data_IF_661588666690
#
_entry.id   IF_661588666690
#
_cell.length_a   1.000
_cell.length_b   1.000
_cell.length_c   1.000
_cell.angle_alpha   90.00
_cell.angle_beta   90.00
_cell.angle_gamma   90.00
#
_symmetry.space_group_name_H-M   'P 1'
#
loop_
_entity.id
_entity.type
_entity.pdbx_description
1 polymer ?
#
# COMPACT_ATOMS: atom_id res chain seq x y z
N UNK A 1 38.00 -72.67 -37.91
CA UNK A 1 37.00 -71.86 -37.67
C UNK A 1 36.89 -73.27 -36.51
N UNK A 2 37.25 -73.58 -35.46
CA UNK A 2 37.14 -75.05 -34.77
C UNK A 2 36.11 -74.69 -33.55
N UNK A 3 35.66 -76.08 -33.42
CA UNK A 3 35.19 -76.74 -32.64
C UNK A 3 34.29 -75.82 -31.31
N UNK A 4 33.38 -76.10 -30.49
CA UNK A 4 32.75 -77.50 -30.37
C UNK A 4 32.53 -77.60 -28.84
N UNK A 5 31.31 -77.80 -28.78
CA UNK A 5 31.09 -78.88 -27.43
C UNK A 5 31.39 -78.61 -25.97
N UNK A 6 30.27 -78.84 -25.17
CA UNK A 6 30.29 -79.70 -24.12
C UNK A 6 29.11 -78.57 -23.29
N UNK A 7 27.36 -79.13 -22.95
CA UNK A 7 27.55 -80.27 -21.79
C UNK A 7 27.56 -79.56 -20.00
N UNK A 8 25.81 -80.10 -19.66
CA UNK A 8 25.63 -80.29 -18.76
C UNK A 8 25.76 -79.59 -16.86
N UNK A 9 24.48 -79.24 -16.40
CA UNK A 9 24.71 -79.51 -15.10
C UNK A 9 22.58 -79.54 -14.68
N UNK A 10 22.08 -79.80 -14.25
CA UNK A 10 20.82 -79.94 -13.55
C UNK A 10 21.34 -79.08 -11.71
N UNK A 11 20.70 -78.35 -11.07
CA UNK A 11 20.86 -77.84 -10.02
C UNK A 11 19.64 -77.55 -9.11
N UNK A 12 19.03 -77.98 -8.23
CA UNK A 12 17.94 -77.62 -7.31
C UNK A 12 18.45 -75.89 -6.85
N UNK A 13 17.19 -76.00 -6.31
CA UNK A 13 16.02 -74.75 -5.78
C UNK A 13 17.06 -73.52 -4.63
N UNK A 14 16.27 -72.65 -5.40
CA UNK A 14 16.88 -71.31 -4.83
C UNK A 14 15.66 -70.53 -4.23
N UNK A 15 15.05 -70.40 -3.40
CA UNK A 15 15.02 -69.23 -2.14
C UNK A 15 14.12 -68.15 -2.84
N UNK A 16 12.83 -68.12 -2.92
CA UNK A 16 12.34 -66.42 -2.55
C UNK A 16 13.23 -65.29 -1.90
N UNK A 17 13.26 -63.88 -2.62
CA UNK A 17 13.13 -62.95 -2.14
C UNK A 17 11.94 -62.36 -1.80
N UNK A 18 11.23 -61.89 -0.43
CA UNK A 18 10.62 -61.33 -0.20
C UNK A 18 11.01 -60.01 0.15
N UNK A 19 10.05 -59.15 -1.21
CA UNK A 19 10.37 -57.45 -1.14
C UNK A 19 9.09 -57.29 -1.72
N UNK A 20 8.06 -56.51 -0.83
CA UNK A 20 7.09 -55.61 -1.06
C UNK A 20 7.93 -54.07 -1.31
N UNK A 21 7.50 -53.73 -2.38
CA UNK A 21 8.05 -52.27 -2.78
C UNK A 21 7.66 -51.46 -1.80
N UNK A 22 8.67 -50.35 -1.35
CA UNK A 22 8.62 -50.00 -0.32
C UNK A 22 7.07 -48.73 -0.50
N UNK A 23 6.79 -48.48 -1.88
CA UNK A 23 5.74 -47.64 -1.90
C UNK A 23 4.78 -47.47 -1.56
N UNK A 24 3.87 -49.07 -1.00
CA UNK A 24 2.66 -49.27 -0.79
C UNK A 24 2.81 -49.68 1.24
N UNK A 25 3.81 -49.40 1.52
CA UNK A 25 4.16 -49.37 3.32
C UNK A 25 3.66 -47.93 3.28
N UNK A 26 4.56 -47.02 2.53
CA UNK A 26 4.41 -45.69 2.77
C UNK A 26 2.89 -44.85 2.56
N UNK A 27 2.24 -45.69 1.79
CA UNK A 27 0.63 -45.38 1.50
C UNK A 27 -0.16 -46.06 2.80
N UNK A 28 0.09 -46.48 3.13
CA UNK A 28 -0.84 -47.13 4.69
C UNK A 28 -0.96 -46.63 5.48
N UNK A 29 0.50 -46.20 5.97
CA UNK A 29 0.77 -44.79 7.10
C UNK A 29 0.14 -43.54 6.99
N UNK A 30 -0.51 -43.60 6.30
CA UNK A 30 -1.09 -42.13 5.82
C UNK A 30 -2.73 -42.13 5.93
N UNK A 31 -3.31 -42.98 6.16
CA UNK A 31 -4.59 -43.60 6.20
C UNK A 31 -4.67 -44.18 7.85
N UNK A 32 -3.96 -43.74 9.01
CA UNK A 32 -4.48 -43.97 10.18
C UNK A 32 -4.32 -42.62 11.02
N UNK A 33 -4.37 -41.78 10.98
CA UNK A 33 -4.31 -40.60 11.97
C UNK A 33 -6.18 -40.22 12.46
N UNK A 34 -6.50 -40.52 13.53
CA UNK A 34 -8.20 -40.26 14.28
C UNK A 34 -7.79 -38.70 14.30
N UNK A 35 -8.36 -38.03 13.05
CA UNK A 35 -8.77 -36.62 13.58
C UNK A 35 -9.03 -36.41 14.60
N UNK A 36 -8.65 -35.90 16.05
CA UNK A 36 -8.71 -35.33 17.26
C UNK A 36 -9.27 -34.18 16.78
N UNK A 37 -10.41 -34.03 16.94
CA UNK A 37 -11.31 -32.39 17.42
C UNK A 37 -10.77 -31.41 18.34
N UNK A 38 -10.03 -30.56 17.77
CA UNK A 38 -9.13 -29.73 18.53
C UNK A 38 -10.49 -29.12 19.45
N UNK A 39 -11.17 -29.02 20.81
CA UNK A 39 -11.34 -28.10 21.22
C UNK A 39 -11.29 -26.89 21.63
N UNK A 40 -11.12 -25.69 21.03
CA UNK A 40 -10.99 -24.36 21.10
C UNK A 40 -11.59 -23.94 23.05
N UNK A 41 -11.11 -24.17 24.09
CA UNK A 41 -10.75 -23.96 25.42
C UNK A 41 -10.60 -22.18 25.01
N UNK A 42 -11.72 -21.42 25.19
CA UNK A 42 -11.49 -19.84 25.74
C UNK A 42 -10.41 -19.75 26.87
N UNK A 43 -8.95 -19.68 26.46
CA UNK A 43 -8.12 -19.14 27.87
C UNK A 43 -8.10 -17.73 27.99
N UNK A 44 -8.69 -16.99 29.32
CA UNK A 44 -8.55 -16.11 29.68
C UNK A 44 -7.05 -15.65 30.41
N UNK A 45 -6.99 -14.52 29.83
CA UNK A 45 -5.24 -13.90 29.80
C UNK A 45 -5.03 -13.30 30.77
N UNK A 46 -5.15 -13.75 31.98
CA UNK A 46 -4.18 -12.99 33.28
C UNK A 46 -3.29 -12.06 33.16
N UNK A 47 -3.74 -10.61 32.57
CA UNK A 47 -2.35 -10.07 32.33
C UNK A 47 -1.64 -9.69 33.86
N UNK A 48 -0.40 -10.17 33.94
CA UNK A 48 0.94 -9.48 34.98
C UNK A 48 1.39 -8.46 33.72
N UNK A 49 0.93 -7.48 34.27
CA UNK A 49 1.85 -6.33 33.96
C UNK A 49 2.96 -6.31 34.20
N UNK A 50 4.50 -6.38 33.87
CA UNK A 50 5.74 -5.97 33.44
C UNK A 50 5.96 -4.76 32.93
N UNK A 51 6.18 -3.72 33.87
CA UNK A 51 6.28 -2.59 32.99
C UNK A 51 7.80 -2.53 31.61
N UNK A 52 7.24 -1.83 30.17
CA UNK A 52 8.29 -1.78 29.77
C UNK A 52 8.12 -0.63 29.67
N UNK A 53 9.51 0.29 29.31
CA UNK A 53 9.68 1.44 29.01
C UNK A 53 9.71 1.90 27.53
N UNK A 54 8.62 3.18 27.47
CA UNK A 54 7.52 3.44 26.54
C UNK A 54 8.40 2.91 24.67
N UNK A 55 8.09 2.48 23.99
CA UNK A 55 8.30 1.97 22.94
C UNK A 55 7.79 3.34 22.23
N UNK A 56 8.52 4.53 21.59
CA UNK A 56 8.64 5.80 20.55
C UNK A 56 7.12 5.39 20.07
N UNK A 57 5.91 5.66 20.73
CA UNK A 57 4.48 5.32 20.56
C UNK A 57 3.86 5.46 19.34
N UNK A 58 3.37 4.29 18.67
CA UNK A 58 2.31 3.72 18.01
C UNK A 58 1.27 5.26 17.62
N UNK A 59 1.51 5.46 16.53
CA UNK A 59 0.72 6.59 15.77
C UNK A 59 -0.42 6.16 16.49
N UNK A 60 -1.15 7.63 17.52
CA UNK A 60 -2.50 8.08 17.42
C UNK A 60 -3.46 7.85 16.39
N UNK A 61 -4.32 6.56 16.03
CA UNK A 61 -5.30 6.23 15.08
C UNK A 61 -6.38 7.01 14.66
N UNK A 62 -6.76 7.80 16.10
CA UNK A 62 -8.12 8.32 16.83
C UNK A 62 -8.65 9.33 15.87
N UNK A 63 -8.14 9.90 14.73
CA UNK A 63 -8.44 11.23 14.18
C UNK A 63 -8.07 11.16 12.86
N UNK A 64 -9.17 11.54 11.68
CA UNK A 64 -8.74 12.00 10.70
C UNK A 64 -7.95 14.07 10.71
N UNK A 65 -7.17 13.67 9.59
CA UNK A 65 -6.39 15.14 9.51
C UNK A 65 -6.66 15.97 8.19
N UNK A 66 -7.43 17.52 9.24
CA UNK A 66 -7.90 18.36 8.15
C UNK A 66 -6.62 19.07 7.26
N UNK A 67 -6.94 19.69 6.30
CA UNK A 67 -6.02 19.94 5.03
C UNK A 67 -5.19 20.98 6.00
N UNK A 68 -5.63 21.84 6.60
CA UNK A 68 -4.72 22.49 7.47
C UNK A 68 -3.33 21.82 7.98
N UNK A 69 -3.88 21.20 8.85
CA UNK A 69 -2.93 19.59 9.49
C UNK A 69 -1.98 18.68 8.78
N UNK A 70 -2.53 19.11 7.81
CA UNK A 70 -2.21 17.45 6.35
C UNK A 70 -1.10 18.00 6.17
N UNK A 71 -0.24 19.28 5.93
CA UNK A 71 1.10 19.42 5.27
C UNK A 71 2.03 19.09 6.46
N UNK A 72 1.63 19.19 7.63
CA UNK A 72 2.49 19.14 8.80
C UNK A 72 2.38 17.80 9.85
N UNK A 73 1.41 17.20 9.23
CA UNK A 73 1.23 15.52 9.71
C UNK A 73 2.55 14.67 8.64
N UNK A 74 2.02 14.90 7.29
CA UNK A 74 3.12 14.87 5.93
C UNK A 74 4.44 14.89 6.23
N UNK A 75 5.01 16.26 6.84
CA UNK A 75 6.25 16.42 7.60
C UNK A 75 6.80 15.71 8.75
N UNK A 76 5.88 15.61 9.49
CA UNK A 76 6.34 14.84 10.71
C UNK A 76 6.13 13.24 9.98
N UNK A 77 5.25 12.30 9.64
CA UNK A 77 6.23 11.63 8.60
C UNK A 77 7.09 11.04 8.24
N UNK A 78 7.31 12.30 7.02
CA UNK A 78 9.06 12.77 6.21
C UNK A 78 9.71 12.29 7.53
N UNK A 79 9.94 13.05 8.90
CA UNK A 79 11.11 13.22 9.62
C UNK A 79 10.86 12.45 10.67
N UNK A 80 10.08 11.27 10.27
CA UNK A 80 10.44 9.87 11.13
C UNK A 80 10.95 8.70 9.70
N UNK A 81 11.77 9.44 8.82
CA UNK A 81 12.99 8.90 8.22
C UNK A 81 13.70 9.39 7.85
N UNK A 82 15.39 9.14 7.31
CA UNK A 82 16.70 9.51 7.61
C UNK A 82 16.42 10.72 6.75
N UNK A 83 17.39 12.01 6.80
CA UNK A 83 17.26 13.13 5.70
C UNK A 83 17.50 12.45 4.61
N UNK A 84 16.91 13.31 2.87
CA UNK A 84 17.07 12.82 1.87
C UNK A 84 16.67 11.27 1.58
N UNK A 85 15.93 10.97 2.19
CA UNK A 85 14.56 10.09 1.91
C UNK A 85 13.08 10.38 1.09
N UNK A 86 12.95 11.92 1.86
CA UNK A 86 11.89 12.32 1.19
C UNK A 86 11.53 13.52 0.69
N UNK A 87 10.40 13.94 0.07
CA UNK A 87 10.72 14.93 -0.11
C UNK A 87 8.84 15.47 -0.16
N UNK A 88 8.24 16.60 0.48
CA UNK A 88 6.93 16.74 0.37
C UNK A 88 6.94 17.98 -0.73
N UNK A 89 5.84 18.15 -1.37
CA UNK A 89 5.62 19.25 -2.70
C UNK A 89 3.97 19.23 -2.98
N UNK A 90 3.46 19.87 -3.71
CA UNK A 90 2.08 20.19 -3.81
C UNK A 90 2.25 19.79 -5.34
N UNK A 91 1.21 19.28 -6.14
CA UNK A 91 1.07 18.82 -7.47
C UNK A 91 0.37 20.12 -8.36
N UNK A 92 -0.72 21.06 -7.45
CA UNK A 92 -1.40 22.18 -7.57
C UNK A 92 -2.35 21.75 -6.46
N UNK A 93 -3.47 22.84 -6.84
CA UNK A 93 -4.25 23.31 -5.76
C UNK A 93 -6.15 22.60 -6.48
N UNK A 94 -6.91 22.41 -5.10
CA UNK A 94 -8.31 22.26 -5.25
C UNK A 94 -8.78 23.80 -6.02
N UNK A 95 -10.11 23.32 -6.53
CA UNK A 95 -10.82 24.09 -6.58
C UNK A 95 -10.89 25.58 -5.49
N UNK A 96 -11.30 25.15 -4.21
CA UNK A 96 -11.10 26.60 -3.66
C UNK A 96 -9.83 26.53 -2.84
N UNK A 97 -8.58 26.54 -3.51
CA UNK A 97 -7.49 26.61 -3.81
C UNK A 97 -6.74 25.74 -2.34
N UNK A 98 -7.36 24.56 -2.04
CA UNK A 98 -6.40 23.83 -1.13
C UNK A 98 -4.65 23.07 -1.94
N UNK A 99 -3.70 22.66 -1.25
CA UNK A 99 -2.46 21.86 -2.05
C UNK A 99 -3.20 20.61 -2.19
N UNK A 100 -2.71 19.94 -3.10
CA UNK A 100 -3.02 18.80 -3.23
C UNK A 100 -1.24 18.27 -2.63
N UNK A 101 -1.12 18.23 -1.45
CA UNK A 101 0.08 17.20 -0.90
C UNK A 101 0.72 16.07 -1.62
N UNK A 102 1.51 15.70 -2.20
CA UNK A 102 2.30 14.65 -2.04
C UNK A 102 4.09 14.50 -1.32
N UNK A 103 3.65 13.24 -0.86
CA UNK A 103 4.76 12.66 -0.13
C UNK A 103 5.70 11.88 -0.94
N UNK A 104 6.74 11.88 -1.62
CA UNK A 104 7.80 11.24 -2.42
C UNK A 104 9.18 11.19 -0.99
N UNK A 105 9.33 9.46 -1.66
CA UNK A 105 9.56 8.26 -0.42
C UNK A 105 10.56 7.41 -1.69
N UNK A 106 11.81 7.75 -1.33
CA UNK A 106 13.08 7.19 -2.27
C UNK A 106 14.28 7.56 -1.73
N UNK A 107 14.75 6.36 -1.59
CA UNK A 107 16.46 6.47 -0.76
C UNK A 107 17.25 7.46 -1.96
N UNK A 108 18.22 8.39 -1.91
CA UNK A 108 19.42 9.18 -2.47
C UNK A 108 18.65 10.29 -3.20
N UNK A 109 17.47 11.01 -2.43
CA UNK A 109 17.20 12.59 -3.06
C UNK A 109 18.65 13.24 -2.62
N UNK A 110 19.74 13.00 -1.93
CA UNK A 110 20.15 14.01 -1.44
C UNK A 110 19.71 15.05 -0.34
N UNK A 111 20.36 16.19 0.33
CA UNK A 111 19.81 16.79 1.16
C UNK A 111 18.94 17.29 0.58
N UNK A 112 17.83 17.30 2.17
CA UNK A 112 16.52 18.39 2.19
C UNK A 112 17.32 19.63 1.18
N UNK A 113 15.48 20.00 0.12
CA UNK A 113 15.51 21.29 -0.51
C UNK A 113 15.67 22.56 0.84
N UNK A 114 15.75 23.55 0.79
CA UNK A 114 15.63 24.67 1.91
C UNK A 114 14.09 24.66 1.32
N UNK A 115 13.41 25.22 3.02
CA UNK A 115 12.30 25.40 2.94
C UNK A 115 11.47 26.90 1.69
N UNK A 116 10.35 26.29 1.09
CA UNK A 116 9.86 27.28 -0.07
C UNK A 116 8.97 26.86 -1.29
N UNK A 117 8.38 27.77 -1.47
CA UNK A 117 7.23 27.28 -2.78
C UNK A 117 7.59 25.62 -2.94
N UNK A 118 6.91 25.24 -2.43
CA UNK A 118 6.38 23.41 -2.41
C UNK A 118 6.04 23.01 -3.75
N UNK A 119 6.04 23.44 -5.27
CA UNK A 119 5.29 23.57 -6.08
C UNK A 119 6.26 22.21 -6.39
N UNK A 120 5.62 21.39 -8.08
CA UNK A 120 5.99 20.45 -8.75
C UNK A 120 7.34 20.08 -8.63
N UNK A 121 7.80 21.23 -8.84
CA UNK A 121 9.95 20.99 -9.15
C UNK A 121 10.65 20.72 -7.88
N UNK A 122 9.74 21.04 -6.28
CA UNK A 122 10.42 20.53 -5.35
C UNK A 122 10.66 19.08 -4.89
N UNK A 123 9.64 18.01 -5.71
CA UNK A 123 9.58 16.76 -6.22
C UNK A 123 11.00 16.27 -6.28
N UNK A 124 12.37 16.95 -6.47
CA UNK A 124 13.57 16.49 -7.11
C UNK A 124 14.10 15.72 -8.17
N UNK A 125 15.40 15.32 -8.54
CA UNK A 125 15.42 14.48 -9.46
C UNK A 125 14.70 13.37 -9.64
N UNK A 126 14.26 12.88 -10.96
CA UNK A 126 14.37 11.52 -11.26
C UNK A 126 15.70 10.24 -11.08
N UNK A 127 15.23 9.20 -10.35
CA UNK A 127 16.40 8.26 -10.06
C UNK A 127 16.04 7.21 -11.44
N UNK A 128 17.33 6.92 -11.93
CA UNK A 128 17.32 6.25 -13.31
C UNK A 128 16.90 4.74 -12.87
N UNK A 129 16.34 3.98 -13.54
CA UNK A 129 16.04 2.54 -12.90
C UNK A 129 15.16 2.32 -11.94
N UNK A 130 14.65 3.51 -11.04
CA UNK A 130 13.58 2.98 -10.33
C UNK A 130 12.76 3.21 -10.89
N UNK A 131 11.32 2.46 -10.85
CA UNK A 131 9.97 1.83 -10.81
C UNK A 131 9.04 3.38 -9.99
N UNK A 132 8.51 3.74 -10.98
CA UNK A 132 7.47 4.94 -9.76
C UNK A 132 6.20 4.21 -9.75
N UNK A 133 5.81 4.42 -8.35
CA UNK A 133 4.34 4.13 -7.73
C UNK A 133 4.09 5.24 -6.76
N UNK A 134 2.81 5.46 -7.64
CA UNK A 134 1.65 6.70 -7.12
C UNK A 134 0.52 6.28 -6.75
N UNK A 135 0.41 6.53 -5.28
CA UNK A 135 -0.70 6.23 -4.43
C UNK A 135 -1.74 7.30 -4.04
N UNK A 136 -2.91 7.04 -4.58
CA UNK A 136 -3.67 8.10 -4.80
C UNK A 136 -5.05 7.54 -4.06
N UNK A 137 -5.28 8.63 -2.76
CA UNK A 137 -6.65 8.25 -2.01
C UNK A 137 -7.46 9.52 -1.98
N UNK A 138 -8.80 9.56 -1.42
CA UNK A 138 -10.09 10.46 -1.52
C UNK A 138 -10.06 11.15 -2.45
N UNK A 139 -10.13 10.85 -3.41
CA UNK A 139 -10.58 11.11 -4.68
C UNK A 139 -12.21 11.38 -4.92
N UNK A 140 -12.77 10.71 -3.87
CA UNK A 140 -14.26 10.77 -3.05
C UNK A 140 -13.75 11.50 -1.79
N UNK A 141 -14.38 12.58 -1.28
CA UNK A 141 -13.80 13.36 -0.24
C UNK A 141 -14.55 12.94 1.18
N UNK A 142 -15.48 12.25 0.65
CA UNK A 142 -16.33 11.33 1.82
C UNK A 142 -16.29 10.03 2.15
N UNK A 143 -15.12 9.32 1.39
CA UNK A 143 -14.04 8.40 1.70
C UNK A 143 -13.08 8.24 2.12
N UNK A 144 -13.09 9.04 3.18
CA UNK A 144 -12.03 9.82 4.40
C UNK A 144 -10.90 8.49 4.71
N UNK A 145 -11.10 7.18 4.61
CA UNK A 145 -10.39 6.29 5.29
C UNK A 145 -9.03 6.51 4.36
N UNK A 146 -9.67 6.18 2.98
CA UNK A 146 -8.18 6.17 2.23
C UNK A 146 -6.90 7.72 2.37
N UNK A 147 -7.59 8.14 3.16
CA UNK A 147 -6.61 9.77 3.44
C UNK A 147 -5.63 8.88 4.23
N UNK A 148 -6.30 8.56 5.28
CA UNK A 148 -5.66 8.41 6.88
C UNK A 148 -5.07 7.32 6.61
N UNK A 149 -5.12 6.22 5.78
CA UNK A 149 -4.17 5.16 5.75
C UNK A 149 -2.80 5.46 4.84
N UNK A 150 -3.03 6.15 4.07
CA UNK A 150 -2.02 6.87 3.16
C UNK A 150 -1.16 7.79 4.16
N UNK A 151 -1.40 8.69 4.88
CA UNK A 151 -0.64 9.26 5.90
C UNK A 151 0.16 8.02 6.91
N UNK A 152 -0.29 7.10 7.32
CA UNK A 152 0.14 6.06 8.19
C UNK A 152 1.45 5.63 7.37
N UNK A 153 0.61 5.10 6.22
CA UNK A 153 1.67 4.18 5.30
C UNK A 153 2.87 4.92 5.10
N UNK A 154 2.56 6.01 4.73
CA UNK A 154 3.93 7.44 4.83
C UNK A 154 4.84 7.11 5.56
N UNK A 155 4.55 7.18 6.87
CA UNK A 155 5.45 7.49 8.18
C UNK A 155 5.48 6.01 8.37
N UNK A 156 4.93 4.93 8.27
CA UNK A 156 5.59 3.38 8.42
C UNK A 156 7.05 3.16 7.20
N UNK A 157 6.40 3.76 5.92
CA UNK A 157 7.37 3.52 5.31
C UNK A 157 8.69 4.57 5.63
N UNK A 158 8.94 5.82 6.29
CA UNK A 158 9.80 6.39 6.40
C UNK A 158 10.51 6.06 7.50
N UNK A 159 9.98 5.48 8.75
CA UNK A 159 10.21 4.83 10.12
C UNK A 159 10.76 3.23 9.68
N UNK A 160 10.07 3.07 9.28
CA UNK A 160 10.41 1.28 8.65
C UNK A 160 11.80 1.42 8.06
N UNK A 161 11.81 2.19 7.02
CA UNK A 161 13.49 2.44 6.34
C UNK A 161 14.70 2.34 7.77
N UNK A 162 14.27 3.88 8.70
CA UNK A 162 15.04 4.01 9.96
C UNK A 162 15.25 2.86 10.53
N UNK A 163 14.89 2.61 11.11
CA UNK A 163 14.60 1.47 11.84
C UNK A 163 15.33 0.04 10.90
N UNK A 164 15.60 0.26 9.82
CA UNK A 164 16.68 -0.82 9.06
C UNK A 164 15.50 -2.47 8.22
N UNK A 165 14.17 -2.22 8.42
CA UNK A 165 13.03 -3.09 8.43
C UNK A 165 13.67 -4.01 6.89
N UNK A 166 14.05 -5.42 6.61
CA UNK A 166 15.02 -5.37 4.75
C UNK A 166 14.06 -5.30 4.05
N UNK A 167 12.83 -5.28 4.04
CA UNK A 167 11.19 -5.39 3.55
C UNK A 167 11.42 -3.96 2.54
N UNK A 168 11.25 -3.25 3.49
CA UNK A 168 11.02 -1.66 3.60
C UNK A 168 12.58 -0.70 2.83
N UNK A 169 13.32 -1.02 3.25
CA UNK A 169 14.64 -0.80 2.98
C UNK A 169 15.18 -1.12 1.52
N UNK A 170 14.49 -2.29 1.24
CA UNK A 170 14.94 -3.07 -0.17
C UNK A 170 13.57 -2.27 -1.53
N UNK A 171 12.79 -1.99 -1.09
CA UNK A 171 11.56 -1.14 -1.96
C UNK A 171 11.74 0.24 -1.86
N UNK A 172 11.98 0.86 -0.69
CA UNK A 172 12.57 2.79 -1.04
C UNK A 172 14.05 2.71 -1.95
N UNK A 173 15.00 1.49 -1.76
CA UNK A 173 16.12 1.63 -2.31
C UNK A 173 15.64 1.24 -3.79
N UNK A 174 15.17 0.40 -4.29
CA UNK A 174 14.64 -0.09 -5.78
C UNK A 174 13.22 0.83 -6.30
N UNK A 175 12.34 1.53 -5.60
CA UNK A 175 11.13 1.69 -5.91
C UNK A 175 11.08 3.34 -5.22
N UNK A 176 10.28 4.07 -6.30
CA UNK A 176 10.14 5.94 -6.37
C UNK A 176 8.41 5.39 -5.57
N UNK A 177 8.16 6.21 -4.43
CA UNK A 177 6.42 6.26 -3.76
C UNK A 177 6.76 6.93 -3.69
N UNK A 178 5.42 7.49 -4.25
CA UNK A 178 4.66 9.15 -3.88
C UNK A 178 3.44 9.15 -3.70
N UNK A 179 2.59 9.33 -2.55
CA UNK A 179 2.29 8.89 -1.89
C UNK A 179 1.06 10.69 -1.89
N UNK A 180 -0.16 10.64 -2.01
CA UNK A 180 -1.06 11.78 -2.65
C UNK A 180 -1.94 11.56 -1.50
N UNK A 181 -2.03 11.82 -0.34
CA UNK A 181 -3.53 11.13 0.66
C UNK A 181 -4.42 12.16 -0.02
N UNK A 182 -4.88 13.02 -0.49
CA UNK A 182 -6.69 13.96 -0.83
C UNK A 182 -5.95 14.04 -1.82
N UNK A 183 -7.11 13.89 -3.37
CA UNK A 183 -7.47 13.92 -4.12
C UNK A 183 -8.07 15.34 -4.09
N UNK A 184 -9.52 15.01 -3.60
CA UNK A 184 -10.65 16.23 -3.04
C UNK A 184 -10.38 16.37 -1.49
N UNK A 185 -9.60 16.96 -1.24
CA UNK A 185 -9.62 18.05 -0.10
C UNK A 185 -10.89 18.89 0.15
N UNK A 186 -11.06 19.74 -0.97
CA UNK A 186 -12.86 20.41 -0.67
C UNK A 186 -14.07 19.20 -0.32
N UNK A 187 -13.73 18.42 -0.95
CA UNK A 187 -14.89 17.31 -0.34
C UNK A 187 -14.59 16.89 0.59
N UNK A 188 -13.72 16.60 1.16
CA UNK A 188 -13.04 15.97 2.71
C UNK A 188 -13.21 17.23 3.56
N UNK A 189 -13.45 18.26 3.54
CA UNK A 189 -13.83 19.50 4.27
C UNK A 189 -14.85 19.58 4.54
N UNK A 190 -16.10 19.11 3.58
CA UNK A 190 -17.32 19.16 3.67
C UNK A 190 -18.12 18.02 4.24
N UNK A 191 -17.56 16.92 4.03
CA UNK A 191 -17.46 15.60 4.60
C UNK A 191 -18.31 15.66 5.76
N UNK A 192 -19.42 15.41 6.59
CA UNK A 192 -19.69 15.52 8.17
C UNK A 192 -19.51 13.88 8.85
N UNK A 193 -19.13 13.31 9.65
CA UNK A 193 -18.85 11.92 10.50
C UNK A 193 -21.21 11.98 10.28
N UNK A 194 -21.30 10.63 9.90
CA UNK A 194 -22.89 10.29 10.13
C UNK A 194 -23.70 10.94 8.81
N UNK A 195 -22.62 11.58 7.66
CA UNK A 195 -23.39 11.80 6.39
C UNK A 195 -23.07 10.81 5.73
N UNK A 196 -23.40 9.72 5.42
CA UNK A 196 -22.86 8.71 4.57
C UNK A 196 -23.93 8.65 2.74
N UNK A 197 -24.71 9.66 2.52
CA UNK A 197 -25.03 9.75 1.65
C UNK A 197 -26.37 8.87 0.53
N UNK A 198 -26.44 8.16 1.55
CA UNK A 198 -27.37 6.72 1.50
C UNK A 198 -29.15 6.92 1.36
N UNK A 199 -29.48 8.36 1.76
CA UNK A 199 -30.88 8.81 2.11
C UNK A 199 -31.51 8.31 2.90
N UNK A 200 -30.46 7.96 4.14
CA UNK A 200 -31.19 6.55 5.23
C UNK A 200 -31.97 7.53 6.19
N UNK A 201 -32.19 8.96 5.86
CA UNK A 201 -33.20 9.66 6.95
C UNK A 201 -32.23 11.13 7.58
N UNK A 202 -30.76 11.21 7.03
CA UNK A 202 -30.12 12.77 7.26
C UNK A 202 -30.83 13.57 6.46
N UNK A 203 -30.90 14.93 6.95
CA UNK A 203 -30.78 15.80 6.08
C UNK A 203 -30.11 16.20 5.05
N UNK A 204 -30.11 16.16 3.91
CA UNK A 204 -29.24 16.05 2.95
C UNK A 204 -28.41 17.38 2.90
N UNK A 205 -27.45 16.92 3.65
CA UNK A 205 -25.89 17.31 3.51
C UNK A 205 -25.26 17.65 2.44
N UNK A 206 -24.12 18.75 2.21
CA UNK A 206 -23.83 18.89 1.04
C UNK A 206 -22.68 17.49 1.04
N UNK A 207 -22.99 16.98 0.36
CA UNK A 207 -22.31 15.62 -0.33
C UNK A 207 -21.14 15.66 0.03
N UNK A 208 -19.65 15.09 0.34
CA UNK A 208 -18.64 15.11 0.81
C UNK A 208 -17.50 14.54 -0.85
N UNK A 209 -18.52 13.72 -1.15
CA UNK A 209 -18.10 13.03 -2.34
C UNK A 209 -17.26 13.75 -3.78
N UNK A 210 -18.18 14.70 -4.22
CA UNK A 210 -17.98 15.26 -5.37
C UNK A 210 -16.94 16.69 -4.72
N UNK A 211 -16.30 16.93 -6.13
CA UNK A 211 -15.34 18.16 -5.55
C UNK A 211 -16.14 19.58 -5.22
N UNK A 212 -15.85 20.78 -5.01
CA UNK A 212 -16.49 21.71 -4.74
C UNK A 212 -17.80 22.87 -5.79
N UNK A 213 -17.29 21.97 -7.34
CA UNK A 213 -17.83 22.29 -8.48
C UNK A 213 -19.08 21.05 -8.87
N UNK A 214 -19.27 20.11 -7.92
CA UNK A 214 -20.44 19.23 -7.69
C UNK A 214 -19.89 18.31 -8.83
N UNK A 215 -18.75 18.03 -9.17
CA UNK A 215 -17.88 17.36 -10.06
C UNK A 215 -17.13 15.57 -9.33
N UNK A 216 -17.72 14.73 -10.08
CA UNK A 216 -17.23 13.34 -9.36
C UNK A 216 -15.82 13.25 -10.40
N UNK A 217 -14.40 13.13 -9.52
CA UNK A 217 -13.28 13.59 -9.66
C UNK A 217 -13.40 12.43 -10.95
N UNK A 218 -13.44 10.86 -10.34
CA UNK A 218 -13.48 9.59 -10.95
C UNK A 218 -14.40 9.25 -12.09
N UNK A 219 -15.23 10.17 -12.67
CA UNK A 219 -15.66 10.34 -13.94
C UNK A 219 -14.84 11.51 -14.36
N UNK A 220 -13.44 12.11 -14.44
CA UNK A 220 -13.56 13.36 -15.09
C UNK A 220 -12.00 12.83 -15.76
N UNK A 221 -11.59 12.21 -15.88
CA UNK A 221 -10.34 11.55 -16.16
C UNK A 221 -11.04 11.15 -17.74
N UNK A 222 -9.64 11.02 -18.74
CA UNK A 222 -9.92 10.71 -20.06
C UNK A 222 -10.53 9.28 -20.01
N UNK A 223 -11.14 8.59 -20.13
CA UNK A 223 -11.35 7.45 -20.22
C UNK A 223 -11.32 7.03 -21.97
N UNK A 224 -10.90 5.75 -22.47
CA UNK A 224 -10.63 4.59 -22.93
C UNK A 224 -12.26 3.98 -23.67
N UNK A 225 -13.32 4.24 -22.85
CA UNK A 225 -14.35 3.29 -23.32
C UNK A 225 -15.26 3.63 -23.42
N UNK A 226 -15.67 5.01 -22.86
CA UNK A 226 -16.33 6.21 -22.81
C UNK A 226 -16.49 7.11 -24.30
N UNK A 227 -17.69 6.89 -24.71
CA UNK A 227 -17.87 7.70 -25.68
C UNK A 227 -17.88 9.56 -25.60
N UNK A 228 -18.15 9.41 -24.63
CA UNK A 228 -18.69 11.13 -23.92
C UNK A 228 -17.46 12.00 -23.95
N UNK A 229 -17.49 13.29 -24.02
CA UNK A 229 -16.17 13.85 -23.42
C UNK A 229 -15.88 14.15 -22.14
N UNK A 230 -14.72 14.06 -21.84
CA UNK A 230 -14.58 13.90 -20.07
C UNK A 230 -14.76 16.12 -20.04
N UNK A 231 -15.35 16.02 -18.82
CA UNK A 231 -15.28 17.38 -18.42
C UNK A 231 -14.45 18.49 -18.75
N UNK A 232 -14.39 19.31 -19.46
CA UNK A 232 -13.41 20.62 -19.11
C UNK A 232 -12.03 20.30 -17.82
N UNK A 233 -11.10 20.67 -18.17
CA UNK A 233 -9.63 20.55 -17.07
C UNK A 233 -10.19 21.84 -16.07
N UNK A 234 -10.76 22.67 -16.73
CA UNK A 234 -11.18 24.17 -16.21
C UNK A 234 -11.68 23.98 -14.62
N UNK A 235 -12.89 23.07 -14.81
CA UNK A 235 -14.19 22.71 -14.26
C UNK A 235 -13.55 21.53 -13.18
N UNK A 236 -12.22 20.63 -13.15
CA UNK A 236 -11.64 19.68 -12.01
C UNK A 236 -10.22 19.93 -12.07
N UNK A 237 -9.74 21.19 -11.54
CA UNK A 237 -8.62 21.35 -11.34
C UNK A 237 -7.43 20.41 -10.72
N UNK A 238 -8.44 19.66 -9.74
CA UNK A 238 -7.55 18.43 -8.90
C UNK A 238 -7.18 17.45 -10.24
N UNK A 239 -7.97 16.95 -10.91
CA UNK A 239 -7.87 15.74 -11.95
C UNK A 239 -6.57 16.39 -13.36
N UNK A 240 -6.97 17.79 -13.82
CA UNK A 240 -5.95 18.42 -14.14
C UNK A 240 -4.49 18.26 -13.05
N UNK A 241 -4.13 18.82 -12.30
CA UNK A 241 -2.90 18.91 -11.48
C UNK A 241 -2.68 17.05 -11.41
N UNK A 242 -3.42 16.06 -11.55
CA UNK A 242 -2.53 15.08 -11.07
C UNK A 242 -2.18 14.23 -12.84
N UNK A 243 -3.24 14.49 -14.20
CA UNK A 243 -2.48 14.36 -15.32
C UNK A 243 -1.41 14.94 -15.68
N UNK A 244 -1.41 16.34 -14.99
CA UNK A 244 -0.66 17.45 -15.65
C UNK A 244 1.07 16.27 -15.05
N UNK A 245 1.38 16.41 -13.23
CA UNK A 245 2.40 15.70 -12.71
C UNK A 245 2.20 14.70 -13.54
N UNK A 246 1.41 13.92 -13.86
CA UNK A 246 1.85 12.27 -14.38
C UNK A 246 2.31 11.91 -15.92
N UNK A 247 1.65 12.95 -16.49
CA UNK A 247 3.03 13.46 -18.11
C UNK A 247 4.12 14.31 -17.71
N UNK A 248 4.60 14.85 -16.86
CA UNK A 248 6.01 15.40 -16.66
C UNK A 248 6.62 14.40 -15.80
N UNK A 249 6.08 13.46 -14.89
CA UNK A 249 7.20 12.55 -14.00
C UNK A 249 7.50 11.14 -15.62
N UNK A 250 7.89 11.51 -16.13
CA UNK A 250 8.31 10.65 -17.17
C UNK A 250 9.92 10.37 -17.07
#
# INVERSE_FOLDING_TARGET
MASGWGARALGQPGRLPAAVPAVLLLLLLLLRSPARAAHIKKAEATTTTTSAAPEAGEGQFDRYYHEEELGSALREAAAAGPPGLTRLFSIGNSVEGRPLWVLRLTAGLGPPLPDGDAGPDAAGPLLPGRPQVKLVGNMHGDETVSRQVLVYLARELAAGYRRGDPRLVRLLNTTDVYVLPSLNPDGFERAREGDCGFGDGGPPGPGGRDNSRGRDLNRSFPDQFSSGEPPALDDVPEVRALIDWIRRNK
#
